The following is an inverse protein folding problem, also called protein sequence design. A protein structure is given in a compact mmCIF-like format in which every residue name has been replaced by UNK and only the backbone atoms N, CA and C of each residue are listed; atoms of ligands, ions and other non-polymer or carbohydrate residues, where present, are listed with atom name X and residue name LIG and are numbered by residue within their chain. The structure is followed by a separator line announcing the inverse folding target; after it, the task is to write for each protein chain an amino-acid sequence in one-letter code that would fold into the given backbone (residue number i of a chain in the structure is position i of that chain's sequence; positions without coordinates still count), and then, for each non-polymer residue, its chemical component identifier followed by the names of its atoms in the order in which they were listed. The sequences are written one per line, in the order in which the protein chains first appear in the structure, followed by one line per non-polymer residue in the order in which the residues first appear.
data_IF_858377553551
#
_entry.id   IF_858377553551
#
_cell.length_a   1.000
_cell.length_b   1.000
_cell.length_c   1.000
_cell.angle_alpha   90.00
_cell.angle_beta   90.00
_cell.angle_gamma   90.00
#
_symmetry.space_group_name_H-M   'P 1'
#
loop_
_entity.id
_entity.type
_entity.pdbx_description
1 polymer ?
#
# COMPACT_ATOMS: atom_id res chain seq x y z
N UNK A 1 12.17 15.68 1.71
CA UNK A 1 12.00 14.71 2.23
C UNK A 1 11.08 14.29 3.20
N UNK A 2 10.86 14.82 4.29
CA UNK A 2 9.49 15.17 4.74
C UNK A 2 8.15 15.11 4.16
N UNK A 3 7.72 16.44 3.69
CA UNK A 3 6.31 16.05 2.73
C UNK A 3 6.46 15.09 1.74
N UNK A 4 7.28 13.84 1.31
CA UNK A 4 7.73 12.97 0.40
C UNK A 4 7.39 11.80 1.18
N UNK A 5 7.94 12.06 2.41
CA UNK A 5 7.65 10.74 3.25
C UNK A 5 6.16 10.73 3.54
N UNK A 6 5.47 11.72 3.89
CA UNK A 6 4.41 11.82 5.04
C UNK A 6 3.12 11.53 3.58
N UNK A 7 3.41 12.41 2.66
CA UNK A 7 2.49 11.69 1.36
C UNK A 7 2.50 10.18 1.10
N UNK A 8 3.61 9.93 0.61
CA UNK A 8 3.70 8.56 0.68
C UNK A 8 2.76 7.53 1.58
N UNK A 9 3.37 7.82 3.11
CA UNK A 9 2.73 7.14 3.81
C UNK A 9 1.63 7.33 4.12
N UNK A 10 0.51 8.74 3.64
CA UNK A 10 -0.89 9.12 3.11
C UNK A 10 -1.43 7.89 2.46
N UNK A 11 -0.51 7.96 1.39
CA UNK A 11 -1.58 7.40 0.67
C UNK A 11 -0.85 5.30 0.63
N UNK A 12 0.03 5.61 1.30
CA UNK A 12 -0.30 3.99 1.45
C UNK A 12 -1.41 3.51 2.63
N UNK A 13 -1.30 4.23 3.32
CA UNK A 13 -2.68 4.25 4.40
C UNK A 13 -3.82 3.75 3.76
N UNK A 14 -3.89 4.77 2.43
CA UNK A 14 -5.35 4.78 2.23
C UNK A 14 -5.48 3.25 1.18
N UNK A 15 -4.40 2.88 0.65
CA UNK A 15 -4.16 2.16 -0.63
C UNK A 15 -4.23 0.53 0.65
N UNK A 16 -3.80 0.79 2.15
CA UNK A 16 -4.03 -0.52 3.10
C UNK A 16 -5.12 -0.73 2.98
N UNK A 17 -5.59 0.54 3.36
CA UNK A 17 -7.66 0.26 3.71
C UNK A 17 -8.41 0.08 2.75
N UNK A 18 -7.87 0.38 1.37
CA UNK A 18 -8.76 -0.25 0.27
C UNK A 18 -8.72 -1.47 0.17
N UNK A 19 -7.43 -2.20 0.31
CA UNK A 19 -7.15 -3.79 0.01
C UNK A 19 -7.82 -4.62 0.83
N UNK A 20 -8.14 -4.05 2.15
CA UNK A 20 -8.87 -4.66 3.63
C UNK A 20 -10.24 -4.55 3.09
N UNK A 21 -10.52 -3.16 2.51
CA UNK A 21 -12.30 -3.48 2.39
C UNK A 21 -12.55 -4.17 1.27
N UNK A 22 -11.79 -4.14 0.38
CA UNK A 22 -11.76 -5.04 -0.81
C UNK A 22 -11.63 -6.72 -0.93
N UNK A 23 -11.08 -6.92 0.32
CA UNK A 23 -10.77 -8.63 0.58
C UNK A 23 -11.79 -8.96 1.51
N UNK A 24 -12.35 -7.95 2.28
CA UNK A 24 -13.73 -8.33 2.98
C UNK A 24 -14.96 -8.35 2.42
N UNK A 25 -14.92 -7.32 1.35
CA UNK A 25 -15.95 -7.53 0.35
C UNK A 25 -16.01 -8.95 -0.20
N UNK A 26 -15.08 -9.30 -0.88
CA UNK A 26 -14.27 -10.50 -1.19
C UNK A 26 -15.20 -11.59 -0.62
N UNK A 27 -15.03 -11.97 0.63
CA UNK A 27 -15.19 -12.60 1.73
C UNK A 27 -16.84 -12.37 1.89
N UNK A 28 -17.05 -11.50 1.82
CA UNK A 28 -18.59 -11.40 1.98
C UNK A 28 -19.52 -11.76 1.16
N UNK A 29 -19.04 -12.38 0.10
CA UNK A 29 -19.80 -12.28 -1.86
C UNK A 29 -19.95 -14.01 -1.86
N UNK A 30 -21.33 -14.44 -2.14
CA UNK A 30 -21.79 -15.58 -2.04
C UNK A 30 -20.99 -16.84 -3.08
N UNK A 31 -20.49 -15.93 -4.05
CA UNK A 31 -19.53 -16.67 -5.30
C UNK A 31 -18.76 -15.15 -5.80
N UNK A 32 -17.27 -16.24 -5.49
CA UNK A 32 -15.98 -14.93 -5.87
C UNK A 32 -16.08 -15.31 -7.40
N UNK A 33 -16.00 -13.86 -7.86
CA UNK A 33 -15.59 -13.31 -8.79
C UNK A 33 -14.14 -13.31 -9.32
N UNK A 34 -13.48 -13.74 -10.49
CA UNK A 34 -11.85 -13.76 -11.05
C UNK A 34 -11.89 -11.88 -11.19
N UNK A 35 -12.79 -11.28 -11.96
CA UNK A 35 -12.42 -9.61 -11.19
C UNK A 35 -12.15 -9.07 -10.18
N UNK A 36 -12.64 -9.18 -9.14
CA UNK A 36 -12.35 -8.74 -7.51
C UNK A 36 -11.44 -9.32 -7.83
N UNK A 37 -11.04 -10.87 -7.61
CA UNK A 37 -9.74 -10.87 -6.92
C UNK A 37 -8.65 -10.24 -7.69
N UNK A 38 -8.79 -10.21 -8.97
CA UNK A 38 -7.34 -9.50 -9.62
C UNK A 38 -7.43 -8.33 -9.80
N UNK A 39 -8.69 -7.12 -8.99
CA UNK A 39 -8.55 -5.94 -8.21
C UNK A 39 -8.00 -6.01 -6.93
N UNK A 40 -8.05 -7.20 -6.20
CA UNK A 40 -7.84 -7.18 -4.55
C UNK A 40 -6.41 -7.21 -4.85
N UNK A 41 -5.71 -8.15 -6.02
CA UNK A 41 -4.08 -8.44 -6.19
C UNK A 41 -3.58 -7.04 -6.46
N UNK A 42 -4.38 -6.48 -7.95
CA UNK A 42 -3.22 -5.37 -8.17
C UNK A 42 -3.65 -4.36 -7.28
N UNK A 43 -4.05 -3.84 -6.22
CA UNK A 43 -4.19 -3.16 -5.20
C UNK A 43 -2.97 -3.46 -4.53
N UNK A 44 -2.98 -4.43 -3.93
CA UNK A 44 -1.83 -5.22 -2.93
C UNK A 44 -0.80 -5.17 -3.18
N UNK A 45 -0.37 -5.53 -4.84
CA UNK A 45 0.66 -5.44 -5.33
C UNK A 45 1.29 -3.95 -5.12
N UNK A 46 0.25 -2.93 -5.65
CA UNK A 46 0.59 -1.69 -5.96
C UNK A 46 0.97 -1.12 -4.13
N UNK A 47 0.07 -1.44 -3.56
CA UNK A 47 0.64 -0.96 -1.94
C UNK A 47 1.94 -1.28 -1.32
N UNK A 48 1.83 -2.72 -1.98
CA UNK A 48 3.58 -3.54 -1.87
C UNK A 48 4.57 -2.75 -2.29
N UNK A 49 4.88 -1.77 -3.43
CA UNK A 49 5.69 -1.33 -4.02
C UNK A 49 5.73 0.04 -3.50
N UNK A 50 4.01 0.59 -2.86
CA UNK A 50 4.89 1.85 -1.99
C UNK A 50 4.93 1.89 -0.61
N UNK A 51 5.39 0.83 -0.09
CA UNK A 51 5.20 0.52 1.03
C UNK A 51 7.32 0.24 1.21
N UNK A 52 7.61 -0.38 0.13
CA UNK A 52 9.37 -0.36 0.11
C UNK A 52 9.26 0.62 -0.52
N UNK A 53 9.24 1.67 -1.12
CA UNK A 53 9.90 3.20 -1.89
C UNK A 53 9.42 3.84 -0.24
N UNK A 54 8.63 3.65 0.32
CA UNK A 54 8.47 4.34 1.79
C UNK A 54 9.41 4.27 2.54
N UNK A 55 10.20 2.99 2.85
CA UNK A 55 11.43 2.05 3.66
C UNK A 55 12.64 2.75 3.01
N UNK A 56 12.55 2.95 1.53
CA UNK A 56 14.04 3.10 0.83
C UNK A 56 14.19 4.25 1.30
N UNK A 57 13.36 5.61 1.49
CA UNK A 57 13.08 6.80 1.50
C UNK A 57 13.44 7.00 3.08
N UNK A 58 12.77 6.40 3.56
CA UNK A 58 13.19 6.42 5.39
C UNK A 58 14.70 6.23 5.33
N UNK A 59 15.27 4.65 4.69
CA UNK A 59 16.55 4.67 5.39
C UNK A 59 17.39 5.68 4.90
N UNK A 60 17.36 5.88 3.46
CA UNK A 60 18.22 6.79 2.80
C UNK A 60 18.18 8.28 3.95
N UNK A 61 17.13 8.88 4.51
CA UNK A 61 16.98 9.78 5.08
C UNK A 61 17.70 9.59 6.45
N UNK A 62 17.49 8.83 7.02
CA UNK A 62 18.15 8.07 8.20
C UNK A 62 19.63 7.84 8.37
N UNK A 63 20.42 7.24 7.19
CA UNK A 63 21.75 7.50 6.47
C UNK A 63 22.50 9.02 6.53
N UNK A 64 21.67 9.71 5.69
CA UNK A 64 22.02 11.02 5.87
C UNK A 64 22.01 12.07 6.68
N UNK A 65 20.90 11.37 7.83
CA UNK A 65 21.25 12.26 9.38
C UNK A 65 22.09 11.59 10.15
N UNK A 66 22.78 10.58 9.64
CA UNK A 66 24.25 9.98 10.48
C UNK A 66 25.61 10.24 10.25
N UNK A 67 25.72 11.04 8.87
CA UNK A 67 26.66 11.22 8.47
C UNK A 67 26.58 12.94 8.21
#
# INVERSE_FOLDING_TARGET
MKTAMIVSDAVTVILILSTVVCGLWIKAQPAVEVSSVNFHLTIALVTAGFVILSLTVAAFAAFRAAA
#
